data_IF_281133302307
#
_entry.id   IF_281133302307
#
_cell.length_a   1.000
_cell.length_b   1.000
_cell.length_c   1.000
_cell.angle_alpha   90.00
_cell.angle_beta   90.00
_cell.angle_gamma   90.00
#
_symmetry.space_group_name_H-M   'P 1'
#
loop_
_entity.id
_entity.type
_entity.pdbx_description
1 polymer ?
#
# COMPACT_ATOMS: atom_id res chain seq x y z
N UNK A 1 0.85 8.02 -8.49
CA UNK A 1 1.55 9.15 -7.68
C UNK A 1 3.27 9.08 -8.02
N UNK A 2 3.57 8.34 -7.40
CA UNK A 2 5.24 8.19 -7.26
C UNK A 2 5.74 8.34 -8.19
N UNK A 3 5.99 7.16 -9.17
CA UNK A 3 6.07 6.92 -10.38
C UNK A 3 5.55 8.05 -11.56
N UNK A 4 4.62 8.83 -11.76
CA UNK A 4 4.64 9.78 -12.32
C UNK A 4 5.39 10.98 -11.83
N UNK A 5 5.70 10.76 -10.87
CA UNK A 5 6.12 12.32 -9.99
C UNK A 5 7.73 11.51 -10.35
N UNK A 6 8.33 10.81 -10.17
CA UNK A 6 9.68 10.43 -10.66
C UNK A 6 10.09 10.83 -11.91
N UNK A 7 8.83 10.53 -12.85
CA UNK A 7 9.17 10.53 -14.52
C UNK A 7 9.38 11.92 -14.60
N UNK A 8 8.75 12.86 -14.18
CA UNK A 8 8.27 14.38 -14.21
C UNK A 8 9.42 15.00 -13.74
N UNK A 9 10.19 14.33 -12.57
CA UNK A 9 11.91 14.12 -12.52
C UNK A 9 12.97 14.22 -13.29
N UNK A 10 12.76 13.20 -13.84
CA UNK A 10 14.15 12.58 -14.64
C UNK A 10 13.72 13.00 -16.04
N UNK A 11 12.66 13.01 -16.73
CA UNK A 11 12.24 13.32 -17.94
C UNK A 11 11.28 14.59 -18.12
N UNK A 12 12.32 15.91 -17.40
CA UNK A 12 11.15 17.40 -17.46
C UNK A 12 10.06 17.81 -19.02
N UNK A 13 11.28 17.20 -20.13
CA UNK A 13 10.79 17.38 -21.40
C UNK A 13 10.09 16.60 -21.78
N UNK A 14 9.67 15.53 -21.11
CA UNK A 14 9.01 14.20 -21.96
C UNK A 14 7.26 14.63 -21.23
N UNK A 15 7.26 15.00 -19.79
CA UNK A 15 5.90 15.06 -19.22
C UNK A 15 5.53 16.23 -19.09
N UNK A 16 4.50 16.00 -19.79
CA UNK A 16 3.22 17.52 -19.85
C UNK A 16 2.97 17.93 -19.03
N UNK A 17 1.64 16.40 -18.69
CA UNK A 17 1.26 16.60 -17.63
C UNK A 17 1.23 15.20 -16.70
N UNK A 18 0.85 15.61 -14.80
CA UNK A 18 1.35 14.46 -14.09
C UNK A 18 -0.04 14.62 -12.97
N UNK A 19 -0.46 13.28 -13.20
CA UNK A 19 -1.41 12.78 -12.08
C UNK A 19 -1.15 12.54 -10.80
N UNK A 20 -1.02 13.34 -9.79
CA UNK A 20 -0.55 12.43 -8.25
C UNK A 20 -1.84 12.64 -7.55
N UNK A 21 -2.66 10.92 -7.27
CA UNK A 21 -4.18 11.14 -6.59
C UNK A 21 -3.69 10.13 -5.42
N UNK A 22 -3.85 10.43 -4.52
CA UNK A 22 -3.67 9.58 -3.25
C UNK A 22 -2.50 8.85 -2.71
N UNK A 23 -1.75 9.63 -2.95
CA UNK A 23 -0.17 9.69 -2.96
C UNK A 23 0.77 10.77 -1.94
N UNK A 24 2.26 9.86 -1.73
CA UNK A 24 2.93 11.34 -0.77
C UNK A 24 4.05 11.15 -1.32
N UNK A 25 5.58 12.21 -1.65
CA UNK A 25 6.70 12.37 -1.81
C UNK A 25 7.06 11.64 -1.13
N UNK A 26 7.00 10.75 0.12
CA UNK A 26 7.44 9.80 0.67
C UNK A 26 6.79 8.83 1.57
N UNK A 27 6.94 8.13 1.99
CA UNK A 27 6.21 6.70 2.60
C UNK A 27 6.37 7.36 4.22
N UNK A 28 5.63 7.36 5.06
CA UNK A 28 5.34 8.02 6.30
C UNK A 28 6.28 6.41 6.65
N UNK A 29 6.88 6.58 8.49
CA UNK A 29 7.25 5.46 9.36
C UNK A 29 6.32 3.90 9.35
N UNK A 30 5.21 4.34 9.98
CA UNK A 30 3.71 3.85 9.74
C UNK A 30 3.42 3.23 8.20
N UNK A 31 3.98 3.87 7.61
CA UNK A 31 3.72 2.91 5.85
C UNK A 31 4.47 2.10 6.02
N UNK A 32 5.60 2.64 6.14
CA UNK A 32 6.91 1.18 6.03
C UNK A 32 6.62 0.33 6.76
N UNK A 33 6.13 0.65 8.52
CA UNK A 33 5.85 -0.42 9.30
C UNK A 33 4.70 -1.31 9.01
N UNK A 34 3.67 -0.74 8.20
CA UNK A 34 2.55 -1.94 7.92
C UNK A 34 3.53 -2.63 7.02
N UNK A 35 4.15 -2.09 5.54
CA UNK A 35 4.60 -2.73 4.16
C UNK A 35 5.61 -4.17 5.09
N UNK A 36 6.47 -3.97 6.16
CA UNK A 36 7.30 -4.64 6.58
C UNK A 36 6.53 -6.14 7.60
N UNK A 37 5.44 -5.57 7.70
CA UNK A 37 4.83 -6.81 8.45
C UNK A 37 3.91 -7.50 7.48
N UNK A 38 3.53 -7.22 6.28
CA UNK A 38 3.00 -7.56 5.18
C UNK A 38 4.19 -8.64 4.22
N UNK A 39 5.27 -8.01 4.47
CA UNK A 39 6.75 -8.78 3.92
C UNK A 39 6.55 -10.07 4.54
N UNK A 40 6.69 -9.62 6.29
CA UNK A 40 7.02 -10.81 6.97
C UNK A 40 6.30 -11.68 6.70
N UNK A 41 5.08 -11.67 7.03
CA UNK A 41 3.61 -12.54 6.67
C UNK A 41 4.07 -13.75 5.26
N UNK A 42 4.83 -13.21 4.44
CA UNK A 42 5.20 -13.59 3.12
C UNK A 42 6.95 -14.37 3.08
N UNK A 43 7.43 -13.56 3.56
CA UNK A 43 9.08 -14.53 4.08
C UNK A 43 8.76 -15.54 5.10
N UNK A 44 8.32 -15.39 5.54
CA UNK A 44 7.71 -16.94 6.87
C UNK A 44 7.07 -17.67 6.52
N UNK A 45 6.27 -17.70 5.23
CA UNK A 45 5.53 -18.52 4.79
C UNK A 45 6.81 -19.88 4.34
N UNK A 46 5.79 -20.68 4.86
CA UNK A 46 7.00 -22.34 4.90
C UNK A 46 6.80 -22.47 2.73
N UNK A 47 5.77 -21.95 2.62
CA UNK A 47 5.89 -22.57 0.92
C UNK A 47 6.44 -20.95 -0.17
N UNK A 48 7.42 -20.25 0.74
CA UNK A 48 7.78 -19.47 0.26
C UNK A 48 9.10 -19.50 -0.62
N UNK A 49 10.04 -20.67 0.19
CA UNK A 49 11.17 -21.07 -0.02
C UNK A 49 11.95 -19.80 -0.34
N UNK A 50 12.33 -18.89 0.33
CA UNK A 50 13.59 -17.69 -0.26
C UNK A 50 13.08 -17.04 -1.51
N UNK A 51 11.79 -17.24 -1.96
CA UNK A 51 11.26 -16.49 -3.44
C UNK A 51 11.30 -17.69 -4.47
N UNK A 52 11.88 -19.13 -4.21
CA UNK A 52 11.63 -19.80 -5.52
C UNK A 52 10.93 -21.30 -5.10
N UNK A 53 9.55 -20.25 -4.75
CA UNK A 53 8.51 -21.44 -4.60
C UNK A 53 7.84 -22.02 -6.07
N UNK A 54 7.70 -21.23 -6.62
CA UNK A 54 7.60 -21.01 -8.59
C UNK A 54 8.56 -22.91 -9.13
N UNK A 55 9.72 -22.68 -8.41
CA UNK A 55 10.70 -23.74 -9.23
C UNK A 55 10.25 -25.18 -8.32
N UNK A 56 9.54 -24.81 -7.26
CA UNK A 56 9.24 -25.80 -6.13
C UNK A 56 7.85 -26.31 -6.65
N UNK A 57 6.96 -25.97 -7.34
CA UNK A 57 5.53 -25.70 -7.51
C UNK A 57 4.80 -25.75 -6.47
N UNK A 58 5.51 -24.57 -5.46
CA UNK A 58 4.65 -23.78 -4.29
C UNK A 58 4.01 -22.47 -4.26
N UNK A 59 3.35 -22.50 -3.23
CA UNK A 59 2.91 -20.31 -3.63
C UNK A 59 2.85 -20.31 -1.88
N UNK A 60 3.14 -19.17 -1.48
CA UNK A 60 3.20 -19.07 -0.32
C UNK A 60 1.53 -18.19 0.07
N UNK A 61 0.95 -19.27 0.03
CA UNK A 61 -0.90 -18.75 0.07
C UNK A 61 -1.22 -17.74 1.67
N UNK A 62 -0.50 -18.99 2.09
CA UNK A 62 -0.91 -17.68 4.03
C UNK A 62 -0.19 -16.28 3.91
N UNK A 63 1.20 -16.46 3.36
CA UNK A 63 1.69 -14.81 3.72
C UNK A 63 0.81 -13.88 2.83
N UNK A 64 0.91 -14.24 1.22
CA UNK A 64 -0.01 -13.36 0.57
C UNK A 64 -1.85 -13.38 1.04
N UNK A 65 -2.09 -13.70 1.60
CA UNK A 65 -3.42 -14.04 2.20
C UNK A 65 -3.29 -12.80 3.38
N UNK A 66 -2.48 -13.15 4.20
CA UNK A 66 -2.57 -11.96 5.61
C UNK A 66 -2.05 -10.56 5.15
N UNK A 67 -1.19 -10.42 4.20
CA UNK A 67 -0.50 -9.02 3.58
C UNK A 67 -1.75 -8.58 3.07
N UNK A 68 -2.49 -9.13 1.98
CA UNK A 68 -3.99 -8.55 1.17
C UNK A 68 -4.91 -8.41 2.97
N UNK A 69 -4.68 -9.00 3.57
CA UNK A 69 -5.93 -8.91 4.88
C UNK A 69 -5.20 -7.30 5.36
N UNK A 70 -4.29 -6.97 5.88
CA UNK A 70 -3.58 -6.07 6.27
C UNK A 70 -3.46 -4.63 5.15
N UNK A 71 -3.55 -4.86 3.79
CA UNK A 71 -3.72 -4.07 2.79
C UNK A 71 -5.13 -3.78 3.29
N UNK A 72 -6.34 -4.53 3.38
CA UNK A 72 -7.66 -4.08 3.32
C UNK A 72 -8.18 -3.40 4.04
N UNK A 73 -7.13 -3.68 5.85
CA UNK A 73 -7.69 -3.01 6.64
C UNK A 73 -6.78 -1.80 6.61
N UNK A 74 -5.95 -1.19 5.95
CA UNK A 74 -4.89 -0.06 5.50
C UNK A 74 -5.80 0.91 4.71
N UNK A 75 -6.32 0.25 3.51
CA UNK A 75 -6.95 0.89 2.58
C UNK A 75 -9.05 1.94 2.51
N UNK A 76 -9.30 1.35 4.00
CA UNK A 76 -10.54 1.82 4.06
C UNK A 76 -10.38 2.39 5.53
N UNK A 77 -11.09 3.52 5.44
CA UNK A 77 -11.53 3.90 7.08
C UNK A 77 -12.20 3.93 7.74
N UNK A 78 -11.81 3.96 9.03
CA UNK A 78 -12.09 3.07 10.22
C UNK A 78 -14.28 3.54 10.21
N UNK A 79 -14.73 4.72 9.74
CA UNK A 79 -16.10 4.59 9.54
C UNK A 79 -16.40 4.09 8.52
N UNK A 80 -15.44 3.81 7.42
CA UNK A 80 -16.35 2.85 6.33
C UNK A 80 -16.74 1.14 6.60
N UNK A 81 -15.51 1.33 7.07
CA UNK A 81 -15.71 -0.40 8.02
C UNK A 81 -16.97 -0.11 9.30
N UNK A 82 -16.84 0.48 9.96
CA UNK A 82 -17.65 0.59 11.20
C UNK A 82 -19.04 0.56 10.42
N UNK A 83 -19.74 1.26 9.19
CA UNK A 83 -20.71 1.56 8.64
C UNK A 83 -21.53 0.32 7.75
N UNK A 84 -20.16 -0.62 7.53
CA UNK A 84 -20.36 -1.51 6.55
C UNK A 84 -20.65 -3.10 7.88
N UNK A 85 -19.78 -2.96 8.50
CA UNK A 85 -19.82 -4.74 9.49
C UNK A 85 -20.00 -4.04 10.32
N UNK A 86 -19.84 -3.20 11.10
CA UNK A 86 -20.36 -3.32 12.43
C UNK A 86 -19.99 -4.03 13.26
N UNK A 87 -20.42 -5.17 14.73
CA UNK A 87 -19.95 -5.91 15.01
C UNK A 87 -20.61 -7.25 14.73
N UNK A 88 -21.32 -6.78 13.54
CA UNK A 88 -22.24 -7.62 12.96
C UNK A 88 -22.00 -9.21 13.23
N UNK A 89 -22.24 -10.40 13.95
CA UNK A 89 -22.02 -11.32 13.75
C UNK A 89 -22.67 -12.57 12.75
N UNK A 90 -21.86 -13.67 12.33
CA UNK A 90 -21.80 -14.42 11.02
C UNK A 90 -23.31 -15.09 12.13
N UNK A 91 -23.29 -15.70 12.74
CA UNK A 91 -24.28 -16.50 13.43
C UNK A 91 -24.60 -15.94 14.66
N UNK A 92 -25.94 -16.78 15.54
CA UNK A 92 -26.57 -16.22 16.35
C UNK A 92 -26.38 -15.80 17.97
N UNK A 93 -24.94 -15.92 18.05
CA UNK A 93 -23.80 -15.81 19.19
C UNK A 93 -22.91 -15.91 19.02
N UNK A 94 -21.42 -15.75 20.04
CA UNK A 94 -20.41 -16.07 20.01
C UNK A 94 -19.97 -17.48 20.15
N UNK A 95 -19.31 -17.75 19.40
CA UNK A 95 -18.49 -19.57 19.54
C UNK A 95 -16.97 -19.65 20.34
N UNK A 96 -16.79 -18.51 20.99
CA UNK A 96 -15.29 -18.47 21.65
C UNK A 96 -14.47 -19.22 20.74
N UNK A 97 -14.25 -19.05 20.20
CA UNK A 97 -13.31 -19.78 19.13
C UNK A 97 -12.39 -18.94 18.35
N UNK A 98 -11.72 -19.63 17.57
CA UNK A 98 -10.73 -18.94 16.49
C UNK A 98 -11.28 -19.07 15.39
N UNK A 99 -12.37 -19.17 14.91
CA UNK A 99 -13.34 -19.56 13.65
C UNK A 99 -13.10 -18.37 12.91
N UNK A 100 -14.23 -18.30 12.36
CA UNK A 100 -15.08 -16.71 11.52
C UNK A 100 -16.00 -16.46 12.27
N UNK A 101 -16.19 -15.22 13.08
CA UNK A 101 -17.28 -14.93 14.19
C UNK A 101 -18.28 -13.66 13.63
N UNK A 102 -17.17 -12.91 13.25
CA UNK A 102 -17.44 -11.26 12.65
C UNK A 102 -17.62 -11.34 11.25
N UNK A 103 -18.85 -10.68 10.69
CA UNK A 103 -18.61 -10.12 9.28
C UNK A 103 -17.73 -9.73 8.37
N UNK A 104 -16.77 -9.03 9.53
CA UNK A 104 -14.95 -8.21 9.18
C UNK A 104 -14.42 -9.21 8.88
N UNK A 105 -14.55 -10.15 9.65
CA UNK A 105 -13.00 -11.65 9.53
C UNK A 105 -13.64 -12.46 8.23
N UNK A 106 -15.02 -12.92 7.84
CA UNK A 106 -15.18 -13.38 6.53
C UNK A 106 -14.72 -12.44 5.82
N UNK A 107 -15.14 -11.18 5.48
CA UNK A 107 -14.64 -10.43 4.40
C UNK A 107 -13.25 -10.14 4.25
N UNK A 108 -12.62 -10.20 5.38
CA UNK A 108 -10.92 -10.13 5.19
C UNK A 108 -9.99 -11.05 4.71
N UNK A 109 -10.84 -12.49 5.36
CA UNK A 109 -10.33 -13.48 4.55
C UNK A 109 -10.75 -13.93 3.14
N UNK A 110 -12.14 -13.67 2.85
CA UNK A 110 -12.68 -13.63 1.49
C UNK A 110 -11.64 -12.62 0.72
N UNK A 111 -11.23 -11.40 0.95
CA UNK A 111 -10.25 -10.46 -0.34
C UNK A 111 -8.59 -11.30 -0.01
N UNK A 112 -8.52 -11.95 1.20
CA UNK A 112 -6.96 -12.57 1.05
C UNK A 112 -7.04 -13.59 0.59
N UNK A 113 -8.09 -14.40 -0.07
CA UNK A 113 -8.04 -16.22 -0.41
C UNK A 113 -8.17 -15.63 -2.21
N UNK A 114 -9.19 -14.50 -2.92
CA UNK A 114 -9.37 -13.61 -3.91
C UNK A 114 -8.03 -13.76 -4.01
N UNK A 115 -7.49 -12.91 -3.55
CA UNK A 115 -5.75 -12.02 -3.98
C UNK A 115 -4.43 -13.11 -3.97
N UNK A 116 -4.87 -14.26 -3.50
CA UNK A 116 -3.51 -15.36 -4.00
C UNK A 116 -3.37 -16.02 -4.82
N UNK A 117 -4.55 -16.05 -5.69
CA UNK A 117 -4.81 -16.67 -7.39
C UNK A 117 -4.05 -15.54 -8.40
N UNK A 118 -3.73 -14.47 -7.74
CA UNK A 118 -3.93 -13.49 -8.34
C UNK A 118 -2.33 -12.22 -8.48
N UNK A 119 -1.82 -12.31 -7.35
CA UNK A 119 -0.67 -11.51 -6.89
C UNK A 119 0.52 -12.86 -6.80
N UNK A 120 1.48 -12.32 -7.51
CA UNK A 120 2.50 -13.37 -7.21
C UNK A 120 3.40 -12.22 -6.05
N UNK A 121 4.31 -13.22 -5.00
CA UNK A 121 4.86 -12.73 -4.01
C UNK A 121 5.92 -12.04 -4.25
N UNK A 122 6.92 -12.70 -4.91
CA UNK A 122 8.26 -11.81 -5.06
C UNK A 122 8.17 -10.45 -5.61
N UNK A 123 6.90 -10.19 -6.23
CA UNK A 123 6.44 -8.63 -7.32
C UNK A 123 5.75 -8.15 -5.47
N UNK A 124 5.15 -8.26 -4.76
CA UNK A 124 4.69 -7.77 -3.18
C UNK A 124 6.09 -7.24 -2.54
N UNK A 125 6.68 -8.19 -2.88
CA UNK A 125 8.00 -7.88 -2.11
C UNK A 125 8.50 -6.56 -2.30
N UNK A 126 9.08 -6.83 -3.67
CA UNK A 126 9.75 -5.35 -4.70
C UNK A 126 8.64 -4.41 -4.64
N UNK A 127 7.91 -4.45 -5.09
CA UNK A 127 7.38 -3.38 -4.89
C UNK A 127 6.74 -2.66 -3.95
N UNK A 128 6.71 -3.00 -2.38
CA UNK A 128 6.49 -2.63 -1.36
C UNK A 128 7.81 -1.72 -0.46
N UNK A 129 9.12 -2.74 -1.16
CA UNK A 129 10.72 -2.33 -1.01
C UNK A 129 11.27 -0.99 -1.86
N UNK A 130 10.50 -0.98 -3.20
CA UNK A 130 10.55 0.39 -3.89
C UNK A 130 9.14 1.34 -3.82
N UNK A 131 8.60 1.20 -2.88
CA UNK A 131 7.54 1.94 -2.26
C UNK A 131 8.13 2.84 -1.02
N UNK A 132 9.17 2.10 -0.36
CA UNK A 132 9.84 2.23 1.07
C UNK A 132 11.35 3.34 0.91
N UNK A 133 11.62 3.01 0.04
CA UNK A 133 12.71 3.82 -0.93
C UNK A 133 12.51 5.10 -1.32
N UNK A 134 11.20 5.09 -1.89
CA UNK A 134 10.96 6.27 -2.95
C UNK A 134 11.22 7.50 -1.83
N UNK A 135 12.49 8.57 -2.40
CA UNK A 135 12.35 9.27 -1.63
C UNK A 135 13.29 10.60 -2.94
N UNK A 136 12.24 11.32 -3.47
CA UNK A 136 12.61 12.15 -4.56
C UNK A 136 13.74 13.31 -3.71
N UNK A 137 13.89 13.24 -2.67
CA UNK A 137 14.49 14.79 -2.32
C UNK A 137 15.57 13.81 -1.81
N UNK A 138 16.08 12.91 -1.60
CA UNK A 138 17.41 12.67 -1.30
C UNK A 138 18.72 12.70 -1.70
N UNK A 139 18.43 12.98 -3.09
CA UNK A 139 19.58 13.54 -4.13
C UNK A 139 19.78 14.85 -3.68
N UNK A 140 19.04 15.44 -2.98
CA UNK A 140 18.53 16.64 -3.12
C UNK A 140 19.00 17.67 -2.13
N UNK A 141 19.49 16.95 -0.95
CA UNK A 141 19.81 17.51 0.30
C UNK A 141 18.57 17.74 1.22
N UNK A 142 17.65 16.66 0.79
CA UNK A 142 16.23 16.21 1.70
C UNK A 142 15.35 17.66 1.02
N UNK A 143 15.85 18.19 0.37
CA UNK A 143 14.92 19.51 0.01
C UNK A 143 13.82 19.08 -1.12
N UNK A 144 12.44 18.53 -1.10
CA UNK A 144 11.34 18.18 -2.24
C UNK A 144 11.12 19.50 -2.90
N UNK A 145 11.59 20.74 -2.66
CA UNK A 145 11.63 21.81 -4.11
C UNK A 145 12.34 22.02 -4.58
N UNK A 146 14.13 22.05 -4.40
CA UNK A 146 14.78 21.72 -4.85
C UNK A 146 14.86 20.48 -5.85
N UNK A 147 14.19 19.18 -5.47
CA UNK A 147 13.96 18.44 -6.62
C UNK A 147 13.23 18.08 -8.02
N UNK A 148 12.08 19.46 -7.16
CA UNK A 148 10.81 19.91 -8.57
C UNK A 148 11.43 21.17 -9.19
N UNK A 149 12.53 21.58 -8.95
CA UNK A 149 12.84 23.00 -9.27
C UNK A 149 12.80 23.44 -11.13
N UNK A 150 13.05 21.85 -11.61
CA UNK A 150 13.62 21.62 -13.11
C UNK A 150 12.12 20.96 -13.70
N UNK A 151 11.47 20.55 -12.65
CA UNK A 151 10.03 19.77 -13.77
C UNK A 151 9.15 21.07 -14.33
N UNK A 152 8.62 20.61 -15.36
CA UNK A 152 7.58 21.57 -16.25
C UNK A 152 6.31 21.24 -16.54
N UNK A 153 6.00 19.89 -15.95
CA UNK A 153 4.94 19.30 -15.84
C UNK A 153 3.80 20.04 -14.99
N UNK A 154 2.81 20.23 -15.07
CA UNK A 154 1.31 21.21 -14.90
C UNK A 154 0.86 19.42 -14.01
N UNK A 155 0.79 19.58 -12.75
CA UNK A 155 0.32 19.03 -11.86
C UNK A 155 -1.20 18.51 -11.52
N UNK A 156 -1.75 18.01 -11.50
CA UNK A 156 -3.08 17.67 -10.76
C UNK A 156 -2.85 16.89 -9.35
N UNK A 157 -3.03 17.42 -8.42
CA UNK A 157 -2.65 16.49 -7.10
C UNK A 157 -4.21 16.83 -6.44
N UNK A 158 -4.55 15.13 -6.14
CA UNK A 158 -5.70 14.78 -5.08
C UNK A 158 -5.42 14.14 -4.11
N UNK A 159 -6.45 13.86 -3.45
CA UNK A 159 -6.60 13.63 -1.83
C UNK A 159 -7.89 13.64 -1.25
N UNK A 160 -8.15 12.23 -0.28
CA UNK A 160 -9.37 11.91 0.17
C UNK A 160 -9.11 12.38 1.46
N UNK A 161 -10.08 12.90 1.98
CA UNK A 161 -10.30 13.48 3.30
C UNK A 161 -9.69 12.68 4.30
N UNK A 162 -10.69 11.17 4.22
CA UNK A 162 -10.64 10.05 4.65
C UNK A 162 -9.41 9.13 4.52
N UNK A 163 -8.22 9.23 3.74
CA UNK A 163 -7.50 8.64 3.29
C UNK A 163 -6.44 9.16 4.61
N UNK A 164 -5.79 7.94 5.59
CA UNK A 164 -4.87 8.45 6.52
C UNK A 164 -3.45 7.38 6.21
N UNK A 165 -3.52 6.85 5.34
CA UNK A 165 -2.33 6.70 5.01
C UNK A 165 -1.74 7.30 4.03
N UNK A 166 -1.91 7.91 2.96
CA UNK A 166 -2.17 9.16 1.89
C UNK A 166 -2.56 10.32 2.56
N UNK A 167 -2.52 10.64 3.51
CA UNK A 167 -3.41 12.22 4.06
C UNK A 167 -3.41 13.31 3.54
N UNK A 168 -4.34 14.20 3.35
CA UNK A 168 -4.03 15.47 2.76
C UNK A 168 -2.96 16.25 2.94
N UNK A 169 -2.56 16.21 4.63
CA UNK A 169 -0.96 16.79 4.72
C UNK A 169 -0.13 16.30 3.55
N UNK A 170 0.07 15.42 3.42
CA UNK A 170 0.96 14.65 2.29
C UNK A 170 0.80 15.43 0.63
N UNK A 171 -0.41 15.11 0.52
CA UNK A 171 -0.87 16.05 -0.88
C UNK A 171 -0.22 17.61 -0.63
N UNK A 172 -0.09 18.07 0.34
CA UNK A 172 -0.13 19.90 0.83
C UNK A 172 1.29 19.96 0.90
N UNK A 173 2.10 19.01 1.15
CA UNK A 173 3.74 18.79 1.08
C UNK A 173 3.76 18.90 -0.36
N UNK A 174 3.15 18.22 -1.18
CA UNK A 174 3.74 18.11 -2.49
C UNK A 174 3.40 19.41 -3.35
N UNK A 175 2.54 19.72 -3.11
CA UNK A 175 1.97 21.26 -3.55
C UNK A 175 2.39 22.86 -2.94
N UNK A 176 2.99 22.56 -1.76
CA UNK A 176 3.79 23.76 -1.64
C UNK A 176 5.28 23.69 -2.37
N UNK A 177 5.67 22.55 -2.29
CA UNK A 177 7.19 22.32 -3.11
C UNK A 177 7.16 22.54 -4.36
N UNK A 178 5.78 22.26 -5.40
CA UNK A 178 5.54 22.36 -6.92
C UNK A 178 5.55 24.17 -6.94
#
# INVERSE_FOLDING_TARGET
>A
GMQALQWAIDFPERVRHALVIASAPKLSTQNIAFNDVARQAILTDPDFHEGHYASRQTLPRRGLKIARMMGHITYLAEDGLGKKFGRDLRSNGYQYGYGVEFEVESYLRYQGDKFVGRFDANTYLLMTKALDYFDPAADFGDSLTRALQNVKAKFFVASFSTDWRFSPARSKELVKAL
#
